data_IF_685064538998
#
_entry.id   IF_685064538998
#
_cell.length_a   1.000
_cell.length_b   1.000
_cell.length_c   1.000
_cell.angle_alpha   90.00
_cell.angle_beta   90.00
_cell.angle_gamma   90.00
#
_symmetry.space_group_name_H-M   'P 1'
#
loop_
_entity.id
_entity.type
_entity.pdbx_description
1 polymer ?
#
# COMPACT_ATOMS: atom_id res chain seq x y z
N UNK A 1 -104.20 -13.88 -22.12
CA UNK A 1 -104.90 -14.53 -21.43
C UNK A 1 -104.16 -14.51 -20.31
N UNK A 2 -104.63 -13.79 -19.38
CA UNK A 2 -104.05 -13.12 -17.76
C UNK A 2 -102.52 -13.25 -17.70
N UNK A 3 -102.22 -12.20 -17.06
CA UNK A 3 -100.78 -11.37 -16.12
C UNK A 3 -100.77 -12.49 -15.26
N UNK A 4 -99.66 -12.06 -14.44
CA UNK A 4 -99.17 -11.32 -13.91
C UNK A 4 -97.47 -10.72 -13.81
N UNK A 5 -97.23 -9.96 -13.07
CA UNK A 5 -96.39 -9.10 -12.82
C UNK A 5 -95.85 -9.96 -11.62
N UNK A 6 -94.06 -10.10 -12.09
CA UNK A 6 -92.90 -10.36 -10.86
C UNK A 6 -92.31 -9.79 -10.63
N UNK A 7 -91.79 -8.80 -10.22
CA UNK A 7 -90.43 -8.31 -9.56
C UNK A 7 -89.10 -9.09 -9.42
N UNK A 8 -88.41 -8.49 -9.80
CA UNK A 8 -86.85 -9.14 -9.50
C UNK A 8 -86.42 -8.10 -9.27
N UNK A 9 -85.60 -8.43 -7.64
CA UNK A 9 -84.79 -7.49 -6.76
C UNK A 9 -83.01 -7.28 -7.98
N UNK A 10 -82.74 -6.10 -8.09
CA UNK A 10 -81.27 -6.41 -8.24
C UNK A 10 -80.32 -6.86 -7.01
N UNK A 11 -79.49 -7.66 -7.10
CA UNK A 11 -78.52 -8.39 -6.19
C UNK A 11 -76.95 -7.42 -7.27
N UNK A 12 -76.85 -6.49 -6.33
CA UNK A 12 -75.81 -5.41 -6.48
C UNK A 12 -74.34 -6.63 -6.14
N UNK A 13 -73.49 -7.45 -6.77
CA UNK A 13 -72.72 -8.27 -5.93
C UNK A 13 -71.32 -7.42 -6.28
N UNK A 14 -71.18 -6.76 -4.86
CA UNK A 14 -70.15 -6.08 -4.54
C UNK A 14 -68.94 -6.41 -4.53
N UNK A 15 -67.84 -6.87 -5.31
CA UNK A 15 -66.38 -7.23 -5.17
C UNK A 15 -65.77 -6.67 -4.55
N UNK A 16 -65.78 -6.78 -2.97
CA UNK A 16 -64.65 -6.19 -2.40
C UNK A 16 -63.04 -6.66 -2.46
N UNK A 17 -62.67 -5.76 -3.98
CA UNK A 17 -61.37 -5.59 -4.39
C UNK A 17 -60.24 -5.64 -2.71
N UNK A 18 -59.55 -6.87 -1.95
CA UNK A 18 -59.04 -6.03 -1.22
C UNK A 18 -57.45 -6.18 -1.25
N UNK A 19 -56.81 -4.51 -1.75
CA UNK A 19 -56.02 -4.38 -2.02
C UNK A 19 -55.06 -4.51 -0.87
N UNK A 20 -54.24 -5.31 -0.83
CA UNK A 20 -53.22 -5.24 0.28
C UNK A 20 -51.82 -4.85 -0.16
N UNK A 21 -52.02 -3.19 -0.26
CA UNK A 21 -50.83 -2.53 -0.14
C UNK A 21 -49.50 -3.21 0.55
N UNK A 22 -49.11 -3.80 0.21
CA UNK A 22 -47.59 -4.05 0.81
C UNK A 22 -46.30 -2.95 0.47
N UNK A 23 -46.96 -2.33 2.03
CA UNK A 23 -45.84 -0.68 2.42
C UNK A 23 -44.51 -2.36 2.91
N UNK A 24 -43.70 -2.29 1.79
CA UNK A 24 -42.46 -2.44 2.57
C UNK A 24 -42.02 -1.27 2.88
N UNK A 25 -41.21 -1.15 3.97
CA UNK A 25 -40.98 0.17 4.02
C UNK A 25 -39.68 -0.88 4.24
N UNK A 26 -38.53 -0.13 3.38
CA UNK A 26 -37.42 -0.34 2.75
C UNK A 26 -36.68 0.84 3.89
N UNK A 27 -36.54 -0.35 5.31
CA UNK A 27 -35.71 0.41 6.06
C UNK A 27 -34.26 0.82 5.80
N UNK A 28 -33.80 1.56 5.14
CA UNK A 28 -32.60 2.25 4.55
C UNK A 28 -31.81 1.82 5.64
N UNK A 29 -30.61 0.70 5.84
CA UNK A 29 -29.55 0.50 6.48
C UNK A 29 -29.12 1.87 6.61
N UNK A 30 -28.53 2.59 7.60
CA UNK A 30 -27.89 3.54 7.87
C UNK A 30 -26.58 3.14 7.97
N UNK A 31 -25.71 3.21 6.41
CA UNK A 31 -24.27 3.01 6.64
C UNK A 31 -23.72 3.61 8.00
N UNK A 32 -22.99 2.33 8.40
CA UNK A 32 -22.44 2.90 9.72
C UNK A 32 -20.64 3.26 8.74
N UNK A 33 -21.11 4.69 9.40
CA UNK A 33 -19.03 5.30 9.25
C UNK A 33 -18.24 5.34 10.35
N UNK A 34 -17.25 4.56 9.76
CA UNK A 34 -16.15 4.45 10.58
C UNK A 34 -15.41 5.32 10.91
N UNK A 35 -15.06 5.67 12.04
CA UNK A 35 -13.69 6.36 12.45
C UNK A 35 -12.33 6.84 12.10
N UNK A 36 -12.26 7.91 11.20
CA UNK A 36 -10.68 7.45 10.44
C UNK A 36 -9.68 7.27 11.58
N UNK A 37 -8.89 6.66 10.90
CA UNK A 37 -7.38 6.07 11.47
C UNK A 37 -6.92 7.88 11.54
N UNK A 38 -5.66 8.24 12.49
CA UNK A 38 -4.84 9.35 12.57
C UNK A 38 -3.40 8.12 12.78
N UNK A 39 -2.99 8.54 11.35
CA UNK A 39 -1.75 8.43 11.09
C UNK A 39 -0.80 9.19 11.55
N UNK A 40 0.59 9.67 12.30
CA UNK A 40 1.12 10.08 12.54
C UNK A 40 2.20 10.20 10.77
N UNK A 41 1.86 11.56 10.18
CA UNK A 41 2.55 11.57 8.70
C UNK A 41 3.88 12.51 8.86
N UNK A 42 4.58 12.94 9.86
CA UNK A 42 5.08 14.11 10.03
C UNK A 42 6.46 13.40 9.82
N UNK A 43 6.60 12.50 9.91
CA UNK A 43 8.30 11.37 9.16
C UNK A 43 7.92 11.13 7.97
N UNK A 44 6.76 11.58 6.85
CA UNK A 44 6.96 10.74 5.76
C UNK A 44 6.41 11.53 4.79
N UNK A 45 7.04 11.57 3.93
CA UNK A 45 6.48 12.11 2.66
C UNK A 45 6.14 11.29 1.87
N UNK A 46 5.00 11.42 0.66
CA UNK A 46 3.86 10.39 -0.17
C UNK A 46 4.76 11.31 -1.77
N UNK A 47 5.00 10.15 -2.33
CA UNK A 47 4.76 10.07 -3.97
C UNK A 47 3.36 9.71 -4.43
N UNK A 48 2.79 9.89 -5.02
CA UNK A 48 1.34 9.28 -5.70
C UNK A 48 1.60 9.60 -7.40
N UNK A 49 0.74 8.33 -7.82
CA UNK A 49 0.71 8.09 -9.23
C UNK A 49 0.69 9.18 -10.12
N UNK A 50 0.18 10.26 -10.01
CA UNK A 50 -0.08 11.59 -10.88
C UNK A 50 1.07 12.44 -11.03
N UNK A 51 1.48 12.90 -12.09
CA UNK A 51 1.99 13.97 -11.65
C UNK A 51 1.37 15.38 -11.81
N UNK A 52 2.18 16.23 -10.92
CA UNK A 52 2.07 17.44 -10.47
C UNK A 52 1.05 18.62 -11.75
N UNK A 53 -0.06 18.77 -11.81
CA UNK A 53 -0.64 18.91 -12.81
C UNK A 53 0.15 20.96 -13.29
N UNK A 54 1.06 21.44 -12.23
CA UNK A 54 1.30 22.78 -12.55
C UNK A 54 2.85 22.67 -12.98
N UNK A 55 3.31 21.61 -12.21
CA UNK A 55 4.85 21.30 -13.20
C UNK A 55 4.94 20.28 -13.99
N UNK A 56 3.82 19.37 -14.23
CA UNK A 56 4.09 18.11 -15.30
C UNK A 56 5.42 17.28 -14.57
N UNK A 57 5.63 17.58 -13.15
CA UNK A 57 6.68 16.64 -12.95
C UNK A 57 5.92 15.67 -11.85
N UNK A 58 6.53 14.39 -10.90
CA UNK A 58 6.57 13.26 -10.29
C UNK A 58 5.79 14.19 -8.71
N UNK A 59 4.71 14.02 -8.28
CA UNK A 59 4.62 14.39 -7.14
C UNK A 59 5.24 13.67 -6.03
N UNK A 60 5.67 14.87 -5.05
CA UNK A 60 6.42 14.35 -3.98
C UNK A 60 5.42 15.17 -2.57
N UNK A 61 4.82 15.11 -1.65
CA UNK A 61 4.32 16.07 -0.88
C UNK A 61 5.11 15.80 0.46
N UNK A 62 5.62 16.37 1.05
CA UNK A 62 6.17 16.63 2.35
C UNK A 62 5.48 17.40 3.46
N UNK A 63 5.52 17.21 4.66
CA UNK A 63 5.88 17.58 5.58
C UNK A 63 6.11 19.47 5.50
N UNK A 64 5.23 20.23 6.12
CA UNK A 64 3.98 19.85 6.91
C UNK A 64 2.67 19.41 5.49
N UNK A 65 3.19 20.19 4.47
CA UNK A 65 2.12 19.79 3.43
C UNK A 65 0.71 18.04 3.20
N UNK A 66 1.57 17.22 3.34
CA UNK A 66 1.30 16.02 3.60
C UNK A 66 -0.11 15.84 5.10
N UNK A 67 0.56 16.58 5.97
CA UNK A 67 -0.89 16.58 7.19
C UNK A 67 -2.03 17.08 6.93
N UNK A 68 -1.99 17.85 5.73
CA UNK A 68 -3.29 18.10 5.52
C UNK A 68 -4.23 17.59 3.88
N UNK A 69 -3.32 15.65 3.83
CA UNK A 69 -3.93 15.09 2.89
C UNK A 69 -4.97 15.09 2.72
N UNK A 70 -6.17 15.09 3.82
CA UNK A 70 -7.83 14.90 3.08
C UNK A 70 -8.27 16.53 2.54
N UNK A 71 -7.87 17.29 2.20
CA UNK A 71 -7.95 18.65 1.77
C UNK A 71 -6.66 18.92 0.59
N UNK A 72 -5.53 18.66 0.55
CA UNK A 72 -4.60 18.46 -0.67
C UNK A 72 -5.05 17.85 -1.88
N UNK A 73 -5.61 18.96 -2.74
CA UNK A 73 -5.64 18.20 -3.96
C UNK A 73 -4.70 17.51 -5.21
N UNK A 74 -3.46 17.74 -4.25
CA UNK A 74 -2.45 16.50 -5.20
C UNK A 74 -2.34 15.05 -4.49
N UNK A 75 -3.18 14.86 -3.48
CA UNK A 75 -3.33 13.61 -2.98
C UNK A 75 -4.64 13.19 -2.88
N UNK A 76 -5.47 14.06 -2.83
CA UNK A 76 -7.12 13.51 -2.10
C UNK A 76 -7.34 12.13 -2.88
N UNK A 77 -6.99 12.34 -4.11
CA UNK A 77 -7.56 10.96 -5.06
C UNK A 77 -6.80 9.81 -5.12
N UNK A 78 -5.48 9.97 -4.57
CA UNK A 78 -4.90 8.73 -4.11
C UNK A 78 -4.13 8.34 -2.82
N UNK A 79 -4.20 9.05 -1.98
CA UNK A 79 -4.57 8.80 -0.51
C UNK A 79 -5.53 9.56 -0.07
N UNK A 80 -6.73 8.96 0.73
CA UNK A 80 -7.35 9.25 1.42
C UNK A 80 -8.41 8.67 2.65
N UNK A 81 -9.03 8.78 3.44
CA UNK A 81 -9.67 8.02 4.34
C UNK A 81 -10.94 7.37 3.70
N UNK A 82 -11.28 6.28 3.52
CA UNK A 82 -11.76 5.69 3.76
C UNK A 82 -13.37 5.63 4.80
N UNK A 83 -14.41 6.45 4.79
CA UNK A 83 -15.86 6.18 5.44
C UNK A 83 -16.11 5.01 5.93
N UNK A 84 -15.95 3.96 5.13
CA UNK A 84 -16.66 2.51 5.65
C UNK A 84 -15.62 1.65 6.36
N UNK A 85 -14.73 1.79 6.12
CA UNK A 85 -12.93 0.76 7.06
C UNK A 85 -12.69 1.07 8.04
N UNK A 86 -12.57 2.75 7.63
CA UNK A 86 -11.80 3.95 8.64
C UNK A 86 -10.01 3.83 8.27
N UNK A 87 -9.88 3.45 7.24
CA UNK A 87 -8.07 2.96 6.87
C UNK A 87 -8.05 4.59 6.03
N UNK A 88 -6.81 4.82 5.70
CA UNK A 88 -6.04 5.60 5.00
C UNK A 88 -5.29 4.60 3.80
N UNK A 89 -6.34 4.78 2.74
CA UNK A 89 -6.16 4.22 1.19
C UNK A 89 -5.29 4.80 0.61
N UNK A 90 -4.30 4.18 0.18
CA UNK A 90 -3.48 4.39 -0.85
C UNK A 90 -4.08 3.53 -2.06
N UNK A 91 -4.30 4.81 -3.10
CA UNK A 91 -4.56 4.28 -4.42
C UNK A 91 -3.46 4.20 -5.41
N UNK A 92 -3.08 3.65 -6.50
CA UNK A 92 -1.95 3.67 -7.48
C UNK A 92 -3.03 2.61 -8.73
N UNK A 93 -2.46 3.19 -9.69
CA UNK A 93 -2.67 2.43 -11.14
C UNK A 93 -1.46 3.23 -11.92
N UNK A 94 -1.16 1.91 -13.43
CA UNK A 94 0.05 2.86 -14.49
C UNK A 94 -0.79 4.16 -14.89
N UNK A 95 0.46 4.75 -14.75
CA UNK A 95 0.60 6.17 -15.14
C UNK A 95 1.86 6.87 -15.60
N UNK A 96 1.61 7.70 -15.95
CA UNK A 96 3.39 8.68 -16.39
C UNK A 96 4.16 9.28 -15.33
N UNK A 97 3.83 8.73 -14.33
CA UNK A 97 4.14 9.69 -12.59
C UNK A 97 5.29 8.79 -12.26
N UNK A 98 6.44 8.69 -12.57
CA UNK A 98 7.48 7.96 -12.25
C UNK A 98 8.63 8.55 -12.04
N UNK A 99 8.81 8.23 -11.01
CA UNK A 99 10.50 8.38 -10.75
C UNK A 99 11.68 7.96 -11.60
N UNK A 100 12.60 8.20 -11.64
CA UNK A 100 13.73 7.97 -12.22
C UNK A 100 14.56 6.61 -12.51
N UNK A 101 14.10 5.89 -11.10
CA UNK A 101 14.45 5.04 -10.69
C UNK A 101 13.80 3.96 -10.73
N UNK A 102 12.20 3.76 -11.51
CA UNK A 102 11.31 3.23 -10.89
C UNK A 102 10.66 2.83 -12.51
N UNK A 103 9.71 1.82 -12.34
CA UNK A 103 9.49 1.24 -13.85
C UNK A 103 8.12 1.90 -13.76
N UNK A 104 7.22 1.69 -12.21
CA UNK A 104 5.82 1.50 -12.20
C UNK A 104 5.78 2.88 -11.50
N UNK A 105 3.97 2.87 -11.28
CA UNK A 105 3.36 3.55 -10.71
C UNK A 105 3.45 3.71 -8.83
N UNK A 106 3.27 4.56 -8.21
CA UNK A 106 2.89 4.63 -6.22
C UNK A 106 1.59 5.29 -5.87
N UNK A 107 1.06 4.65 -4.67
CA UNK A 107 0.90 5.76 -3.89
C UNK A 107 1.67 5.71 -2.66
N UNK A 108 2.53 5.89 -2.12
CA UNK A 108 3.65 5.21 -1.07
C UNK A 108 4.62 6.40 -0.33
N UNK A 109 4.33 5.79 1.06
CA UNK A 109 4.81 7.23 1.65
C UNK A 109 6.68 6.34 1.40
N UNK A 110 7.32 7.71 2.29
CA UNK A 110 9.16 7.40 2.17
C UNK A 110 9.16 8.28 3.26
N UNK A 111 9.64 7.44 4.57
CA UNK A 111 10.14 7.75 5.94
C UNK A 111 11.13 8.93 5.58
N UNK A 112 10.96 9.45 6.86
CA UNK A 112 12.01 11.17 6.80
C UNK A 112 12.33 10.84 8.29
N UNK A 113 13.81 10.38 8.72
CA UNK A 113 14.18 10.78 10.04
C UNK A 113 14.03 12.48 10.78
N UNK A 114 13.97 13.10 9.84
CA UNK A 114 14.07 14.70 9.96
C UNK A 114 12.86 15.32 9.26
N UNK A 115 12.17 15.55 9.72
CA UNK A 115 10.77 16.47 8.81
C UNK A 115 10.88 16.95 7.16
N UNK A 116 10.59 16.67 6.30
CA UNK A 116 10.94 17.32 5.27
C UNK A 116 12.56 17.42 5.19
N UNK A 117 13.34 16.32 5.56
CA UNK A 117 14.28 15.96 4.86
C UNK A 117 14.93 14.75 4.75
N UNK A 118 14.87 14.30 3.22
CA UNK A 118 15.57 13.09 2.84
C UNK A 118 16.67 12.46 3.12
N UNK A 119 17.60 13.43 2.95
CA UNK A 119 19.34 13.32 3.67
C UNK A 119 20.09 12.64 4.70
N UNK A 120 18.96 12.35 5.88
CA UNK A 120 18.71 12.19 6.95
C UNK A 120 18.05 11.01 7.26
N UNK A 121 19.14 9.88 7.35
CA UNK A 121 18.44 8.35 7.05
C UNK A 121 19.32 7.40 7.81
N UNK A 122 18.64 6.05 8.69
CA UNK A 122 19.66 5.25 9.10
C UNK A 122 20.78 3.96 8.38
N UNK A 123 21.18 3.25 9.65
CA UNK A 123 22.03 2.26 9.06
C UNK A 123 21.41 1.10 9.87
N UNK A 124 22.05 -0.02 9.50
CA UNK A 124 21.65 -1.39 9.70
C UNK A 124 21.64 -1.86 11.50
N UNK A 125 23.25 -0.74 11.74
CA UNK A 125 23.65 -0.91 12.73
C UNK A 125 22.97 -0.03 14.22
N UNK A 126 22.25 0.65 13.50
CA UNK A 126 21.60 1.85 14.24
C UNK A 126 20.10 1.35 14.77
N UNK A 127 19.74 0.69 13.40
CA UNK A 127 18.37 -0.44 13.64
C UNK A 127 17.19 0.68 13.57
N UNK A 128 15.99 -0.43 13.17
CA UNK A 128 14.70 0.31 13.13
C UNK A 128 13.80 -0.96 13.03
N UNK A 129 12.25 -0.76 13.88
CA UNK A 129 11.31 -1.11 13.73
C UNK A 129 10.17 -0.22 13.06
N UNK A 130 9.55 -1.02 11.99
CA UNK A 130 8.28 -0.44 11.46
C UNK A 130 7.13 -1.60 11.71
N UNK A 131 5.84 -1.09 12.41
CA UNK A 131 4.58 -1.86 12.83
C UNK A 131 3.51 -1.14 11.35
N UNK A 132 3.16 -2.17 10.92
CA UNK A 132 2.25 -2.14 10.03
C UNK A 132 0.37 -3.00 10.40
N UNK A 133 -0.53 -2.22 10.75
CA UNK A 133 -2.17 -3.16 10.20
C UNK A 133 -2.82 -2.45 9.19
N UNK A 134 -2.50 -3.41 8.15
CA UNK A 134 -3.44 -3.46 6.36
C UNK A 134 -4.40 -3.61 6.27
N UNK A 135 -4.61 -4.08 5.22
CA UNK A 135 -5.42 -5.11 4.27
C UNK A 135 -5.14 -4.56 2.40
N UNK A 136 -5.43 -5.38 1.98
CA UNK A 136 -5.68 -5.31 0.46
C UNK A 136 -6.92 -4.88 0.66
N UNK A 137 -7.30 -3.24 -0.40
CA UNK A 137 -8.35 -2.79 -0.18
C UNK A 137 -9.24 -3.72 -1.42
N UNK A 138 -8.44 -3.16 -2.86
CA UNK A 138 -8.67 -4.17 -3.90
C UNK A 138 -8.09 -4.35 -5.05
N UNK A 139 -7.65 -5.02 -6.11
CA UNK A 139 -6.87 -4.52 -6.79
C UNK A 139 -7.27 -5.42 -8.03
N UNK A 140 -6.80 -5.02 -9.05
CA UNK A 140 -7.56 -5.76 -10.88
C UNK A 140 -6.88 -7.29 -10.86
N UNK A 141 -7.56 -7.77 -11.74
CA UNK A 141 -7.19 -9.33 -12.50
C UNK A 141 -6.43 -8.74 -13.41
N UNK A 142 -5.23 -9.36 -13.78
CA UNK A 142 -4.29 -9.76 -14.93
C UNK A 142 -4.75 -11.00 -16.03
N UNK A 143 -4.60 -11.02 -16.94
CA UNK A 143 -4.40 -12.14 -17.86
C UNK A 143 -5.06 -13.66 -17.42
N UNK A 144 -5.04 -14.60 -16.91
CA UNK A 144 -5.65 -15.72 -16.55
C UNK A 144 -6.19 -15.38 -15.39
N UNK A 145 -6.99 -13.80 -15.14
CA UNK A 145 -7.35 -14.06 -13.74
C UNK A 145 -6.65 -14.04 -12.53
N UNK A 146 -5.47 -13.89 -12.78
CA UNK A 146 -4.93 -13.32 -11.79
C UNK A 146 -4.37 -11.78 -10.78
N UNK A 147 -4.74 -12.12 -9.64
CA UNK A 147 -4.50 -10.40 -9.04
C UNK A 147 -3.41 -10.04 -9.51
N UNK A 148 -2.98 -8.56 -9.55
CA UNK A 148 -1.46 -7.85 -9.93
C UNK A 148 -1.22 -8.09 -8.64
N UNK A 149 0.14 -7.77 -8.92
CA UNK A 149 1.69 -7.88 -7.34
C UNK A 149 1.24 -6.17 -7.07
N UNK A 150 1.18 -6.55 -5.77
CA UNK A 150 1.45 -5.00 -5.50
C UNK A 150 2.75 -4.98 -3.94
N UNK A 151 3.85 -4.21 -3.88
CA UNK A 151 4.66 -3.76 -2.84
C UNK A 151 3.83 -3.01 -1.85
N UNK A 152 4.16 -3.43 -0.99
CA UNK A 152 3.13 -2.61 0.25
C UNK A 152 3.99 -2.37 1.30
N UNK A 153 5.11 -2.81 1.36
CA UNK A 153 6.53 -1.97 2.20
C UNK A 153 7.53 -2.36 1.68
N UNK A 154 8.49 -1.87 2.08
CA UNK A 154 9.71 -1.58 1.41
C UNK A 154 10.71 -1.17 2.69
N UNK A 155 12.24 -1.67 2.60
CA UNK A 155 13.35 -0.85 3.51
C UNK A 155 14.20 -0.84 2.05
N UNK A 156 14.32 0.95 1.64
CA UNK A 156 15.30 0.82 0.69
C UNK A 156 16.83 1.51 0.91
N UNK A 157 17.20 1.08 0.43
CA UNK A 157 18.92 2.08 0.71
C UNK A 157 18.85 3.13 -0.03
N UNK A 158 20.14 3.65 0.46
CA UNK A 158 20.46 5.05 -0.37
C UNK A 158 21.81 5.15 0.33
N UNK A 159 22.85 5.90 -0.97
CA UNK A 159 24.11 6.16 -0.70
C UNK A 159 24.03 7.24 0.28
N UNK A 160 25.15 8.24 0.60
CA UNK A 160 25.36 9.59 0.99
C UNK A 160 26.22 9.97 0.18
N UNK A 161 26.19 11.45 0.53
CA UNK A 161 26.73 12.69 -1.03
C UNK A 161 27.95 12.19 -1.10
N UNK A 162 29.14 11.26 0.18
CA UNK A 162 30.33 10.79 -0.11
C UNK A 162 30.46 10.00 -1.34
N UNK A 163 29.98 8.41 -0.84
CA UNK A 163 29.23 7.75 -1.61
C UNK A 163 28.83 7.64 -2.91
N UNK A 164 27.82 8.47 -3.19
CA UNK A 164 27.53 9.40 -4.68
C UNK A 164 28.93 9.75 -5.49
N UNK A 165 29.57 10.38 -4.83
CA UNK A 165 30.42 11.44 -5.38
C UNK A 165 31.61 10.22 -5.48
N UNK A 166 32.05 8.93 -4.52
CA UNK A 166 32.90 8.57 -4.87
C UNK A 166 33.04 7.20 -6.20
N UNK A 167 31.81 6.74 -6.42
CA UNK A 167 31.34 5.70 -7.35
C UNK A 167 31.39 6.44 -8.53
N UNK A 168 31.08 8.01 -8.59
CA UNK A 168 30.29 8.75 -9.57
C UNK A 168 28.72 8.52 -10.20
N UNK A 169 27.95 8.63 -9.10
CA UNK A 169 26.32 8.21 -9.39
C UNK A 169 26.05 9.41 -9.68
N UNK A 170 24.74 9.73 -10.34
CA UNK A 170 23.97 11.18 -10.64
C UNK A 170 23.20 11.49 -9.21
N UNK A 171 22.85 10.35 -8.90
CA UNK A 171 21.88 10.43 -7.78
C UNK A 171 22.23 9.53 -6.58
N UNK A 172 21.78 9.12 -4.78
CA UNK A 172 21.44 8.35 -4.17
C UNK A 172 21.05 7.28 -4.07
N UNK A 173 20.71 6.75 -5.36
CA UNK A 173 20.05 5.31 -5.38
C UNK A 173 20.82 4.18 -5.16
N UNK A 174 20.39 3.06 -3.98
CA UNK A 174 21.12 2.28 -4.06
C UNK A 174 19.91 0.94 -4.23
N UNK A 175 20.01 -0.26 -4.06
CA UNK A 175 19.26 -1.19 -4.15
C UNK A 175 18.27 -1.38 -2.87
N UNK A 176 16.39 -1.62 -3.03
CA UNK A 176 15.63 -1.92 -1.84
C UNK A 176 15.96 -3.76 -1.04
N UNK A 177 16.95 -2.80 -0.37
CA UNK A 177 17.11 -4.47 0.33
C UNK A 177 16.03 -5.20 0.91
N UNK A 178 14.76 -4.79 1.22
CA UNK A 178 13.54 -5.41 1.20
C UNK A 178 12.17 -5.15 0.61
N UNK A 179 11.54 -6.05 0.00
CA UNK A 179 10.24 -4.98 -0.34
C UNK A 179 9.36 -6.52 -0.15
N UNK A 180 8.38 -6.11 0.52
CA UNK A 180 7.09 -7.09 0.90
C UNK A 180 6.13 -6.38 -0.06
N UNK A 181 5.53 -7.60 -0.75
CA UNK A 181 4.49 -7.96 -1.77
C UNK A 181 3.15 -8.04 -0.76
N UNK A 182 1.82 -8.13 -1.42
CA UNK A 182 1.15 -8.68 -1.51
C UNK A 182 0.41 -9.86 -2.87
N UNK A 183 0.63 -10.73 -3.18
CA UNK A 183 0.44 -11.18 -4.16
C UNK A 183 -0.22 -12.57 -3.97
N UNK A 184 -1.97 -12.62 -5.01
CA UNK A 184 -2.64 -13.77 -5.05
C UNK A 184 -3.18 -14.20 -3.49
N UNK A 185 -3.07 -13.39 -1.97
CA UNK A 185 -4.11 -13.49 -1.13
C UNK A 185 -2.24 -14.17 0.00
N UNK A 186 -1.83 -13.52 -0.12
CA UNK A 186 -0.03 -13.81 0.69
C UNK A 186 0.32 -12.94 0.14
N UNK A 187 1.14 -13.17 1.61
CA UNK A 187 2.78 -11.81 1.58
C UNK A 187 3.73 -12.76 1.40
N UNK A 188 4.68 -12.10 0.27
CA UNK A 188 5.51 -12.65 -0.30
C UNK A 188 6.72 -11.37 0.28
N UNK A 189 8.17 -12.29 0.79
CA UNK A 189 9.53 -11.31 0.91
C UNK A 189 10.21 -11.77 -0.67
N UNK A 190 10.86 -10.72 -0.53
CA UNK A 190 12.21 -10.33 -1.39
C UNK A 190 13.19 -10.02 -0.79
N UNK A 191 14.37 -10.00 -0.60
CA UNK A 191 15.28 -9.42 -0.27
C UNK A 191 16.61 -9.27 -1.77
N UNK A 192 17.91 -8.74 -1.20
CA UNK A 192 19.00 -8.48 -1.95
C UNK A 192 20.10 -9.24 -1.40
N UNK A 193 20.66 -10.19 -2.21
CA UNK A 193 21.94 -10.66 -1.82
C UNK A 193 23.12 -10.14 -2.73
N UNK A 194 24.83 -10.43 -2.38
CA UNK A 194 25.37 -9.90 -2.55
C UNK A 194 25.98 -10.62 -3.72
N UNK A 195 26.50 -10.27 -4.68
CA UNK A 195 26.98 -11.19 -6.35
C UNK A 195 27.93 -12.30 -5.44
N UNK A 196 29.15 -10.69 -5.31
CA UNK A 196 30.42 -11.39 -5.05
C UNK A 196 30.78 -11.73 -3.54
N UNK A 197 30.97 -12.42 -2.46
CA UNK A 197 31.30 -12.09 -1.67
C UNK A 197 32.70 -11.64 -1.12
N UNK A 198 33.82 -11.24 -2.03
CA UNK A 198 34.95 -10.63 -1.96
C UNK A 198 34.71 -9.06 -2.62
N UNK A 199 33.14 -8.67 -2.78
CA UNK A 199 33.58 -7.36 -3.69
C UNK A 199 33.90 -6.21 -2.56
N UNK A 200 34.99 -5.67 -2.95
CA UNK A 200 35.81 -4.41 -2.56
C UNK A 200 34.48 -3.37 -1.87
N UNK A 201 35.15 -2.50 -0.75
CA UNK A 201 33.83 -1.41 -0.54
C UNK A 201 33.24 -0.41 -1.58
N UNK A 202 33.92 0.04 -3.06
CA UNK A 202 33.21 0.46 -3.82
C UNK A 202 32.15 0.01 -5.28
N UNK A 203 33.22 -1.65 -4.91
CA UNK A 203 32.19 -2.38 -5.64
C UNK A 203 30.52 -2.76 -5.08
N UNK A 204 30.28 -2.84 -3.79
CA UNK A 204 29.39 -2.88 -2.97
C UNK A 204 28.03 -1.98 -2.80
N UNK A 205 28.91 -0.32 -3.41
CA UNK A 205 27.93 0.91 -3.56
C UNK A 205 27.29 0.55 -4.72
N UNK A 206 27.78 0.10 -6.21
CA UNK A 206 27.33 -0.68 -7.06
C UNK A 206 25.77 -1.07 -7.29
N UNK A 207 24.45 -0.92 -7.68
CA UNK A 207 22.92 -1.22 -7.62
C UNK A 207 22.91 -2.86 -8.14
N UNK A 208 23.98 -2.67 -8.87
CA UNK A 208 24.26 -4.17 -10.08
C UNK A 208 25.20 -4.90 -9.49
N UNK A 209 25.76 -5.04 -7.89
CA UNK A 209 26.94 -6.09 -7.12
C UNK A 209 25.40 -6.48 -7.14
N UNK A 210 24.37 -6.35 -6.61
CA UNK A 210 23.03 -6.90 -5.66
C UNK A 210 22.09 -7.17 -6.86
N UNK A 211 21.79 -8.69 -5.77
CA UNK A 211 20.87 -9.58 -6.96
C UNK A 211 20.03 -9.67 -5.84
N UNK A 212 18.67 -10.17 -6.59
CA UNK A 212 17.32 -10.55 -5.69
C UNK A 212 17.76 -12.55 -5.44
N UNK A 213 16.99 -12.35 -4.08
CA UNK A 213 16.45 -13.58 -3.63
C UNK A 213 15.78 -14.31 -4.42
N UNK A 214 15.28 -15.88 -3.93
CA UNK A 214 14.44 -16.97 -4.46
C UNK A 214 13.22 -15.88 -3.83
N UNK A 215 12.95 -15.32 -2.71
CA UNK A 215 12.15 -14.98 -2.36
C UNK A 215 10.98 -15.82 -1.53
N UNK A 216 10.42 -15.24 -0.03
CA UNK A 216 10.02 -16.30 0.72
C UNK A 216 8.52 -16.00 1.02
N UNK A 217 7.40 -17.10 0.80
CA UNK A 217 6.51 -16.68 1.28
C UNK A 217 5.74 -17.16 2.54
N UNK A 218 5.12 -16.42 3.31
CA UNK A 218 4.07 -17.09 4.14
C UNK A 218 3.57 -17.78 3.61
N UNK A 219 2.91 -18.80 4.81
CA UNK A 219 2.44 -20.20 4.85
C UNK A 219 0.96 -19.36 4.56
N UNK A 220 0.24 -18.64 5.73
CA UNK A 220 -0.93 -17.75 6.26
C UNK A 220 -1.21 -17.19 4.88
N UNK A 221 -2.48 -17.30 4.10
CA UNK A 221 -3.01 -16.15 3.70
C UNK A 221 -4.33 -15.01 4.13
N UNK A 222 -3.51 -14.53 3.74
CA UNK A 222 -4.50 -13.01 4.18
C UNK A 222 -5.34 -12.50 3.43
N UNK A 223 -5.26 -12.96 2.40
CA UNK A 223 -6.26 -12.60 1.32
C UNK A 223 -6.98 -10.97 1.25
N UNK A 224 -8.15 -10.81 1.73
CA UNK A 224 -8.69 -9.24 1.64
C UNK A 224 -8.95 -9.00 3.39
N UNK A 225 -8.19 -9.91 3.98
CA UNK A 225 -8.30 -9.66 5.31
C UNK A 225 -7.00 -8.45 6.02
N UNK A 226 -7.79 -8.06 7.13
CA UNK A 226 -6.88 -6.84 8.00
C UNK A 226 -5.42 -8.38 8.45
N UNK A 227 -4.26 -8.25 8.37
CA UNK A 227 -3.14 -8.66 8.87
C UNK A 227 -2.25 -7.57 9.41
N UNK A 228 -1.14 -7.74 9.97
CA UNK A 228 -0.05 -7.26 11.01
C UNK A 228 1.09 -7.72 10.19
N UNK A 229 2.06 -6.54 10.47
CA UNK A 229 3.47 -6.93 9.98
C UNK A 229 4.33 -5.89 10.66
N UNK A 230 5.59 -6.64 11.11
CA UNK A 230 6.41 -5.97 11.90
C UNK A 230 7.91 -6.31 11.12
N UNK A 231 8.69 -5.16 10.99
CA UNK A 231 9.97 -5.26 10.07
C UNK A 231 10.79 -4.99 11.26
N UNK A 232 11.84 -6.01 12.24
CA UNK A 232 12.93 -5.74 12.80
C UNK A 232 13.67 -5.66 11.93
N UNK A 233 14.70 -4.46 12.59
CA UNK A 233 16.39 -4.60 11.98
C UNK A 233 17.30 -4.32 12.88
N UNK A 234 18.21 -4.82 12.81
CA UNK A 234 19.33 -5.13 13.34
C UNK A 234 20.55 -5.00 12.87
N UNK A 235 21.85 -4.75 13.40
CA UNK A 235 22.83 -5.52 12.22
C UNK A 235 23.21 -6.52 11.87
N UNK A 236 23.23 -6.37 10.56
CA UNK A 236 23.51 -8.11 10.32
C UNK A 236 22.12 -8.79 10.25
N UNK A 237 21.00 -8.46 10.83
CA UNK A 237 19.81 -9.25 10.77
C UNK A 237 18.46 -8.55 10.59
N UNK A 238 17.28 -9.18 10.16
CA UNK A 238 16.50 -8.30 9.80
C UNK A 238 14.84 -9.49 10.17
N UNK A 239 14.14 -9.48 10.77
CA UNK A 239 13.12 -10.31 11.03
C UNK A 239 11.56 -9.48 10.67
N UNK A 240 10.75 -10.38 9.97
CA UNK A 240 9.33 -9.93 9.28
C UNK A 240 8.67 -10.81 9.88
N UNK A 241 7.75 -10.44 10.59
CA UNK A 241 6.45 -11.21 11.23
C UNK A 241 5.33 -10.92 10.55
N UNK A 242 4.65 -11.81 10.51
CA UNK A 242 3.19 -11.98 9.89
C UNK A 242 2.00 -12.19 11.17
N UNK A 243 0.98 -11.06 11.64
CA UNK A 243 -0.08 -11.46 12.62
C UNK A 243 0.84 -11.92 13.95
N UNK A 244 1.65 -11.51 14.24
CA UNK A 244 2.50 -11.93 15.70
C UNK A 244 2.30 -13.43 16.05
N UNK A 245 2.28 -14.33 14.29
CA UNK A 245 2.71 -15.89 14.42
C UNK A 245 3.73 -16.18 13.52
N UNK A 246 3.66 -16.10 12.46
CA UNK A 246 5.05 -16.23 11.55
C UNK A 246 5.97 -15.39 11.44
N UNK A 247 7.21 -15.93 11.54
CA UNK A 247 8.47 -15.08 11.56
C UNK A 247 9.18 -15.52 10.37
N UNK A 248 10.10 -14.66 9.53
CA UNK A 248 10.47 -15.13 9.06
C UNK A 248 12.56 -14.05 9.40
N UNK A 249 13.48 -15.05 9.53
CA UNK A 249 14.06 -14.32 9.85
C UNK A 249 15.71 -14.37 9.14
N UNK A 250 16.26 -13.38 8.45
CA UNK A 250 17.33 -13.35 7.14
C UNK A 250 18.65 -12.57 8.49
N UNK A 251 19.38 -13.70 8.80
CA UNK A 251 20.78 -13.31 8.77
C UNK A 251 21.97 -13.78 8.58
N UNK A 252 22.51 -13.45 7.70
CA UNK A 252 23.73 -13.78 6.40
C UNK A 252 25.10 -12.90 6.41
N UNK A 253 25.53 -13.22 5.33
CA UNK A 253 26.56 -12.31 5.32
C UNK A 253 26.38 -11.29 4.18
N UNK A 254 25.39 -11.24 3.15
CA UNK A 254 24.76 -10.11 2.36
C UNK A 254 24.21 -8.73 3.29
N UNK A 255 23.65 -9.59 4.11
CA UNK A 255 22.77 -8.47 5.34
C UNK A 255 23.73 -7.78 6.04
N UNK A 256 24.84 -8.46 7.06
CA UNK A 256 26.20 -7.98 7.35
C UNK A 256 27.27 -7.00 6.16
N UNK A 257 27.02 -7.40 4.71
CA UNK A 257 27.60 -6.61 3.84
C UNK A 257 26.63 -5.31 3.60
N UNK A 258 25.19 -5.26 3.99
CA UNK A 258 24.34 -4.60 4.05
C UNK A 258 24.71 -2.86 4.32
N UNK A 259 25.15 -3.27 5.52
CA UNK A 259 25.96 -1.78 6.68
C UNK A 259 26.55 -0.56 5.90
N UNK A 260 26.95 -1.06 4.95
CA UNK A 260 27.45 -0.08 3.61
C UNK A 260 26.31 1.45 2.95
N UNK A 261 25.00 0.73 3.80
CA UNK A 261 24.16 1.94 2.97
C UNK A 261 23.39 2.38 4.45
N UNK A 262 22.81 3.93 4.04
CA UNK A 262 21.82 4.40 4.86
C UNK A 262 20.99 3.51 4.80
N UNK A 263 19.46 3.70 5.06
CA UNK A 263 17.96 3.32 4.58
C UNK A 263 16.94 3.85 4.94
N UNK A 264 15.58 3.69 4.34
CA UNK A 264 14.38 4.79 4.87
C UNK A 264 13.23 3.07 4.41
N UNK A 265 12.75 3.32 5.45
CA UNK A 265 11.61 2.59 5.19
C UNK A 265 10.63 3.21 4.09
N UNK A 266 9.37 2.33 3.47
CA UNK A 266 8.30 2.75 2.93
C UNK A 266 7.18 1.84 3.00
N UNK A 267 6.14 3.03 2.56
CA UNK A 267 4.62 2.09 3.29
C UNK A 267 3.96 2.50 2.48
N UNK A 268 3.10 1.65 1.75
CA UNK A 268 1.32 1.96 1.23
C UNK A 268 1.46 0.82 0.00
N UNK A 269 1.50 1.64 -1.60
CA UNK A 269 0.87 0.78 -2.73
C UNK A 269 1.83 1.24 -4.01
N UNK A 270 2.53 0.16 -3.75
CA UNK A 270 3.49 0.47 -5.23
C UNK A 270 3.49 -0.64 -5.73
N UNK A 271 2.70 -0.35 -7.35
CA UNK A 271 2.05 -1.00 -8.28
C UNK A 271 2.72 -1.86 -8.78
N UNK A 272 2.93 -3.50 -9.01
CA UNK A 272 3.52 -3.56 -9.73
C UNK A 272 2.82 -4.04 -11.19
N UNK A 273 2.39 -3.45 -12.02
CA UNK A 273 1.60 -3.66 -13.50
C UNK A 273 1.81 -2.16 -14.04
N UNK A 274 1.93 -2.25 -15.52
CA UNK A 274 1.94 -1.90 -16.73
C UNK A 274 0.37 -1.68 -17.29
N UNK A 275 -0.36 -2.61 -17.14
CA UNK A 275 -1.32 -2.76 -17.80
C UNK A 275 -2.95 -1.93 -18.17
N UNK A 276 -3.21 -1.25 -19.17
CA UNK A 276 -3.61 -0.25 -18.91
C UNK A 276 -5.03 -0.39 -17.89
N UNK A 277 -5.81 0.62 -17.20
CA UNK A 277 -6.97 -0.27 -16.43
C UNK A 277 -6.44 -0.76 -15.56
N UNK A 278 -5.70 -1.47 -15.06
CA UNK A 278 -5.07 -1.92 -13.98
C UNK A 278 -5.10 -1.08 -12.77
N UNK A 279 -5.53 -1.71 -11.24
CA UNK A 279 -5.09 -0.72 -10.72
C UNK A 279 -4.84 -1.34 -8.97
N UNK A 280 -4.50 -1.08 -8.01
CA UNK A 280 -5.06 -1.33 -6.63
C UNK A 280 -4.97 -0.11 -6.02
N UNK A 281 -6.30 -0.62 -4.72
CA UNK A 281 -6.24 0.10 -2.97
C UNK A 281 -5.72 -1.23 -1.98
N UNK A 282 -4.56 -0.30 -1.51
CA UNK A 282 -4.23 -0.70 0.44
C UNK A 282 -4.29 0.22 1.15
N UNK A 283 -5.25 -0.61 1.77
CA UNK A 283 -5.30 0.25 3.50
C UNK A 283 -4.40 0.08 4.33
N UNK A 284 -4.14 1.12 5.36
CA UNK A 284 -3.48 1.07 6.51
C UNK A 284 -4.30 1.48 7.15
N UNK A 285 -4.13 0.62 8.18
CA UNK A 285 -5.25 1.28 9.68
C UNK A 285 -4.05 1.95 10.67
N UNK A 286 -3.12 0.77 10.87
CA UNK A 286 -2.05 1.56 11.71
C UNK A 286 -0.45 1.86 10.72
N UNK A 287 0.74 2.78 11.30
CA UNK A 287 1.60 2.46 10.92
C UNK A 287 2.48 3.50 12.05
N UNK A 288 3.77 2.61 12.66
CA UNK A 288 4.87 3.25 13.42
C UNK A 288 5.92 2.79 13.17
N UNK A 289 6.76 3.95 13.49
CA UNK A 289 7.85 3.52 13.19
C UNK A 289 8.88 4.09 14.20
N UNK A 290 9.98 3.09 15.00
CA UNK A 290 11.29 3.52 15.54
C UNK A 290 12.25 3.11 15.50
N UNK A 291 13.67 4.45 16.01
CA UNK A 291 14.64 3.77 15.80
C UNK A 291 15.24 3.24 17.14
#
# INVERSE_FOLDING_TARGET
MKLPNRFIPFILCGTLLLSLSLNCSAQGKKEKTAKPVSIDLSHWSVTTPELDPATGKVTNVEPPQILNYANNDLLKKNMYNDPKTGALVFYAYPSEGKTANTSFSRSELREQMVPGNNNINWTFKQGGTLKAEMAMGEVSREGAGQYSKVIILQIHGRLTDEQKKLIGQKDHNAPPVLKILWQNGKIRIKTKVLKNPNATYEEMLQTDAWTDDEGYNFKEKVDFNKFTLEVKVKEGRMAITLNNDETKVYENESLRKWNVFENYFKAGNYFQSKEPGTFAKVNIYKLSVSH
#
